data_IF_061460782592
#
_entry.id   IF_061460782592
#
_cell.length_a   1.000
_cell.length_b   1.000
_cell.length_c   1.000
_cell.angle_alpha   90.00
_cell.angle_beta   90.00
_cell.angle_gamma   90.00
#
_symmetry.space_group_name_H-M   'P 1'
#
loop_
_entity.id
_entity.type
_entity.pdbx_description
1 polymer ?
#
# COMPACT_ATOMS: atom_id res chain seq x y z
N UNK A 1 -5.55 9.73 18.03
CA UNK A 1 -5.07 8.84 16.59
C UNK A 1 -7.01 9.14 15.77
N UNK A 2 -6.03 9.32 14.51
CA UNK A 2 -7.30 9.78 13.35
C UNK A 2 -6.76 8.81 12.20
N UNK A 3 -7.79 8.30 11.74
CA UNK A 3 -7.57 7.32 10.70
C UNK A 3 -7.83 7.07 8.99
N UNK A 4 -7.31 7.48 8.21
CA UNK A 4 -7.38 7.91 6.89
C UNK A 4 -8.16 6.12 5.68
N UNK A 5 -8.68 5.89 5.25
CA UNK A 5 -8.79 4.42 4.82
C UNK A 5 -8.24 4.72 2.93
N UNK A 6 -7.26 3.92 2.87
CA UNK A 6 -7.27 4.26 1.49
C UNK A 6 -8.08 3.83 0.68
N UNK A 7 -9.01 2.97 0.43
CA UNK A 7 -9.90 2.23 -0.35
C UNK A 7 -10.11 2.53 -1.51
N UNK A 8 -10.66 3.27 -2.08
CA UNK A 8 -10.77 3.46 -3.59
C UNK A 8 -10.27 4.85 -4.03
N UNK A 9 -10.25 4.75 -5.60
CA UNK A 9 -9.65 3.69 -6.36
C UNK A 9 -8.35 3.14 -5.84
N UNK A 10 -8.20 2.48 -6.69
CA UNK A 10 -6.37 1.71 -7.00
C UNK A 10 -6.36 0.95 -8.25
N UNK A 11 -5.45 1.20 -9.21
CA UNK A 11 -4.88 0.38 -9.81
C UNK A 11 -4.09 -0.70 -9.88
N UNK A 12 -4.33 -1.84 -10.49
CA UNK A 12 -3.57 -3.30 -10.14
C UNK A 12 -3.18 -3.58 -11.33
N UNK A 13 -1.81 -4.11 -11.56
CA UNK A 13 -1.24 -4.59 -12.64
C UNK A 13 -0.03 -5.35 -12.10
N UNK A 14 -0.41 -6.70 -12.76
CA UNK A 14 -0.03 -7.87 -13.12
C UNK A 14 1.04 -8.35 -14.01
N UNK A 15 0.97 -7.91 -15.20
CA UNK A 15 1.68 -7.29 -16.30
C UNK A 15 2.21 -6.14 -16.27
N UNK A 16 3.65 -5.55 -16.51
CA UNK A 16 3.83 -3.85 -16.69
C UNK A 16 3.15 -3.91 -17.98
N UNK A 17 3.29 -5.03 -19.00
CA UNK A 17 3.07 -4.26 -20.60
C UNK A 17 1.44 -3.79 -20.78
N UNK A 18 0.84 -4.80 -19.76
CA UNK A 18 -0.98 -4.44 -19.77
C UNK A 18 -1.42 -3.41 -19.25
N UNK A 19 -2.82 -2.93 -19.18
CA UNK A 19 -3.37 -1.48 -18.83
C UNK A 19 -3.59 -2.23 -17.55
N UNK A 20 -3.42 -1.54 -16.58
CA UNK A 20 -4.07 -2.19 -14.84
C UNK A 20 -5.40 -1.93 -14.96
N UNK A 21 -5.78 -2.71 -14.30
CA UNK A 21 -7.28 -3.11 -14.25
C UNK A 21 -7.52 -2.01 -12.45
N UNK A 22 -8.99 -1.01 -12.65
CA UNK A 22 -9.50 -0.60 -11.11
C UNK A 22 -9.67 -1.47 -10.01
N UNK A 23 -9.53 -1.57 -8.89
CA UNK A 23 -9.32 -2.03 -8.08
C UNK A 23 -10.14 -1.48 -6.50
N UNK A 24 -10.95 -2.10 -6.04
CA UNK A 24 -10.70 -1.23 -4.47
C UNK A 24 -9.75 -2.78 -3.24
N UNK A 25 -9.11 -1.63 -2.16
CA UNK A 25 -8.68 -2.55 -1.25
C UNK A 25 -9.65 -2.50 -0.14
N UNK A 26 -9.68 -3.66 0.43
CA UNK A 26 -9.18 -4.94 0.27
C UNK A 26 -9.90 -5.41 -1.01
N UNK A 27 -8.67 -6.36 -1.84
CA UNK A 27 -9.03 -6.67 -3.12
C UNK A 27 -9.10 -8.43 -2.88
N UNK A 28 -10.63 -8.13 -3.00
CA UNK A 28 -11.21 -9.37 -2.90
C UNK A 28 -11.42 -10.31 -4.58
N UNK A 29 -11.21 -9.31 -5.01
CA UNK A 29 -11.59 -9.95 -6.96
C UNK A 29 -10.38 -10.53 -7.12
N UNK A 30 -10.64 -11.95 -7.62
CA UNK A 30 -10.34 -12.77 -8.34
C UNK A 30 -9.61 -12.37 -9.37
N UNK A 31 -7.76 -12.64 -8.54
CA UNK A 31 -6.78 -13.06 -9.97
C UNK A 31 -7.09 -13.67 -10.73
N UNK A 32 -7.34 -13.48 -12.08
CA UNK A 32 -6.62 -14.71 -13.08
C UNK A 32 -5.79 -15.35 -13.04
N UNK A 33 -5.69 -17.00 -12.31
CA UNK A 33 -4.31 -17.72 -12.05
C UNK A 33 -3.40 -17.49 -13.29
N UNK A 34 -3.31 -16.43 -14.27
CA UNK A 34 -1.90 -16.24 -15.11
C UNK A 34 -0.21 -15.87 -14.73
N UNK A 35 0.35 -16.83 -13.93
CA UNK A 35 1.46 -16.54 -13.96
C UNK A 35 2.32 -15.34 -13.61
N UNK A 36 1.55 -14.54 -12.72
CA UNK A 36 2.02 -13.42 -12.41
C UNK A 36 2.78 -13.70 -10.85
N UNK A 37 3.55 -13.93 -10.78
CA UNK A 37 4.50 -14.16 -9.30
C UNK A 37 4.89 -12.33 -8.58
N UNK A 38 4.09 -11.65 -9.35
CA UNK A 38 4.14 -10.18 -9.40
C UNK A 38 2.96 -9.67 -9.36
N UNK A 39 2.31 -8.87 -8.33
CA UNK A 39 1.52 -7.53 -8.34
C UNK A 39 1.37 -6.67 -8.00
N UNK A 40 1.71 -5.78 -8.86
CA UNK A 40 1.65 -3.88 -8.68
C UNK A 40 0.40 -3.54 -8.01
N UNK A 41 0.34 -2.67 -7.30
CA UNK A 41 -0.83 -1.78 -6.71
C UNK A 41 -0.47 -0.24 -6.15
N UNK A 42 -1.31 0.80 -7.51
CA UNK A 42 -0.92 2.03 -7.25
C UNK A 42 -2.10 2.67 -7.02
N UNK A 43 -1.64 4.24 -6.30
CA UNK A 43 -2.67 4.65 -5.69
C UNK A 43 -2.17 6.19 -5.28
N UNK A 44 -2.87 7.63 -5.82
CA UNK A 44 -2.95 8.83 -5.85
C UNK A 44 -3.49 9.43 -4.26
N UNK A 45 -2.47 10.13 -3.60
CA UNK A 45 -3.10 10.19 -2.13
C UNK A 45 -2.56 11.88 -1.96
N UNK A 46 -3.34 12.86 -1.41
CA UNK A 46 -2.83 13.87 -1.06
C UNK A 46 -2.30 13.82 0.59
N UNK A 47 -1.43 14.55 1.20
CA UNK A 47 -0.99 14.70 2.02
C UNK A 47 -2.15 15.31 3.22
N UNK A 48 -2.32 14.39 4.24
CA UNK A 48 -3.80 14.75 5.41
C UNK A 48 -3.48 16.43 5.31
N UNK A 49 -4.68 16.84 6.24
CA UNK A 49 -4.55 18.42 5.86
C UNK A 49 -4.73 18.69 8.10
N UNK A 50 -4.43 19.75 7.97
CA UNK A 50 -4.37 20.03 9.40
C UNK A 50 -3.46 19.45 10.50
N UNK A 51 -2.39 18.96 9.54
CA UNK A 51 -0.88 18.11 10.58
C UNK A 51 0.01 19.53 11.23
N UNK A 52 -0.01 19.28 12.72
CA UNK A 52 0.26 19.73 13.74
C UNK A 52 1.91 19.48 13.23
N UNK A 53 3.22 20.52 14.14
CA UNK A 53 4.84 20.04 13.46
C UNK A 53 4.74 18.71 14.61
N UNK A 54 3.92 18.84 15.36
CA UNK A 54 4.14 17.18 16.46
C UNK A 54 3.28 15.86 15.75
N UNK A 55 2.99 16.32 14.77
CA UNK A 55 1.77 14.64 13.91
C UNK A 55 2.74 14.10 13.68
N UNK A 56 2.44 12.81 13.64
CA UNK A 56 3.15 11.77 12.91
C UNK A 56 2.34 10.92 11.80
N UNK A 57 2.11 11.07 10.56
CA UNK A 57 1.74 10.02 9.49
C UNK A 57 2.30 8.88 9.66
N UNK A 58 1.28 7.81 9.64
CA UNK A 58 1.94 5.65 9.71
C UNK A 58 1.20 5.32 8.73
N UNK A 59 1.98 4.57 7.93
CA UNK A 59 1.13 3.83 7.06
C UNK A 59 0.85 2.78 7.05
N UNK A 60 -0.10 2.15 7.19
CA UNK A 60 -0.23 0.46 7.77
C UNK A 60 -1.10 -0.05 7.17
N UNK A 61 -0.26 -1.49 6.81
CA UNK A 61 -0.98 -2.10 6.10
C UNK A 61 -1.25 -3.46 6.76
N UNK A 62 -2.88 -3.76 6.93
CA UNK A 62 -3.15 -4.58 7.79
C UNK A 62 -3.40 -6.43 7.52
N UNK A 63 -3.19 -7.26 6.48
CA UNK A 63 -2.73 -7.89 6.00
C UNK A 63 -2.46 -8.14 4.25
N UNK A 64 -2.10 -9.00 4.17
CA UNK A 64 -1.19 -9.09 1.80
C UNK A 64 -1.38 -10.63 2.40
N UNK A 65 -1.94 -11.21 1.29
CA UNK A 65 -1.25 -12.21 0.90
C UNK A 65 -0.09 -12.22 -0.26
N UNK A 66 1.11 -12.37 0.27
CA UNK A 66 2.35 -12.80 -0.45
C UNK A 66 3.80 -13.11 0.17
N UNK A 67 4.53 -13.51 -0.20
CA UNK A 67 5.75 -14.41 -0.15
C UNK A 67 6.74 -13.01 0.71
N UNK A 68 6.71 -11.65 -0.36
CA UNK A 68 7.03 -10.29 -0.15
C UNK A 68 6.72 -9.20 -0.66
N UNK A 69 6.94 -8.00 0.18
CA UNK A 69 6.23 -6.97 -0.30
C UNK A 69 7.21 -5.77 -0.28
N UNK A 70 6.92 -5.12 -1.68
CA UNK A 70 7.71 -3.72 -1.21
C UNK A 70 6.90 -2.33 -1.09
N UNK A 71 6.99 -1.56 -0.67
CA UNK A 71 5.95 -0.15 -0.57
C UNK A 71 7.09 0.86 -0.82
N UNK A 72 6.50 1.62 -1.69
CA UNK A 72 7.41 2.53 -2.03
C UNK A 72 6.16 3.77 -2.25
N UNK A 73 7.14 4.91 -1.55
CA UNK A 73 5.98 6.27 -1.67
C UNK A 73 6.68 7.75 -2.39
N UNK A 74 6.41 7.77 -3.94
CA UNK A 74 6.62 8.94 -4.65
C UNK A 74 8.42 8.34 -5.34
N UNK A 75 8.06 7.09 -5.50
CA UNK A 75 9.48 6.11 -5.97
C UNK A 75 10.32 6.13 -5.23
N UNK A 76 10.64 6.44 -3.71
CA UNK A 76 11.19 6.13 -2.87
C UNK A 76 11.17 4.81 -1.96
N UNK A 77 11.74 3.49 -1.93
CA UNK A 77 11.44 3.18 -1.14
C UNK A 77 11.28 3.06 0.29
N UNK A 78 10.36 2.91 0.88
CA UNK A 78 9.60 3.09 2.53
C UNK A 78 10.15 1.90 3.46
N UNK A 79 9.64 0.82 2.82
CA UNK A 79 9.46 -0.65 3.18
C UNK A 79 9.62 -1.94 2.40
N UNK A 80 10.13 -3.05 3.09
CA UNK A 80 10.21 -4.39 2.72
C UNK A 80 9.72 -5.25 3.16
N UNK A 81 9.46 -6.14 3.11
CA UNK A 81 9.11 -7.46 3.96
C UNK A 81 8.97 -8.62 3.06
N UNK A 82 9.66 -9.98 4.02
CA UNK A 82 9.35 -11.35 3.24
C UNK A 82 8.83 -11.83 4.38
N UNK A 83 8.74 -11.53 5.70
CA UNK A 83 7.71 -12.04 6.62
C UNK A 83 6.09 -12.20 6.76
N UNK A 84 5.53 -11.86 5.77
CA UNK A 84 3.85 -12.11 5.33
C UNK A 84 3.61 -11.15 6.80
N UNK A 85 4.25 -10.29 7.59
CA UNK A 85 3.77 -9.56 8.42
C UNK A 85 2.71 -8.48 8.55
N UNK A 86 2.43 -8.08 9.28
CA UNK A 86 1.57 -6.49 8.98
C UNK A 86 2.80 -5.43 8.67
N UNK A 87 2.37 -4.27 7.65
CA UNK A 87 3.41 -3.34 7.48
C UNK A 87 2.68 -2.13 8.65
N UNK A 88 3.77 -1.33 9.46
CA UNK A 88 3.22 -0.23 9.84
C UNK A 88 4.60 0.92 9.83
N UNK A 89 4.85 1.50 8.95
CA UNK A 89 5.60 2.69 8.74
C UNK A 89 5.83 4.37 8.83
N UNK A 90 6.56 4.82 9.55
CA UNK A 90 6.74 6.26 9.44
C UNK A 90 6.65 6.58 8.20
N UNK A 91 5.87 7.50 7.67
CA UNK A 91 6.10 8.07 6.68
C UNK A 91 6.33 9.76 5.98
N UNK A 92 5.91 10.57 7.55
CA UNK A 92 6.06 11.82 7.54
C UNK A 92 6.72 12.66 7.01
N UNK A 93 8.21 12.19 6.94
CA UNK A 93 9.42 12.59 6.27
C UNK A 93 9.29 12.67 4.61
N UNK A 94 8.39 11.60 4.36
CA UNK A 94 8.27 11.55 2.67
C UNK A 94 7.28 12.00 2.29
N UNK A 95 6.57 12.67 2.57
CA UNK A 95 5.23 12.93 2.37
C UNK A 95 5.22 14.14 1.82
N UNK A 96 4.97 14.46 0.37
CA UNK A 96 4.80 15.99 -0.90
C UNK A 96 3.35 15.70 -0.86
N UNK A 97 3.30 17.60 -1.19
CA UNK A 97 1.57 17.74 -1.22
C UNK A 97 0.36 16.94 -2.06
N UNK A 98 0.87 16.20 -2.97
CA UNK A 98 0.50 15.08 -3.84
C UNK A 98 1.50 13.77 -3.94
N UNK A 99 1.15 12.91 -3.84
CA UNK A 99 1.79 11.56 -3.24
C UNK A 99 0.94 10.19 -3.98
N UNK A 100 2.09 9.45 -4.80
CA UNK A 100 2.22 7.87 -5.24
C UNK A 100 2.92 6.78 -4.13
N UNK A 101 1.39 6.16 -3.70
CA UNK A 101 1.84 4.69 -3.01
C UNK A 101 2.29 3.59 -3.78
N UNK A 102 3.10 2.93 -4.03
CA UNK A 102 2.91 1.67 -5.01
C UNK A 102 3.50 0.60 -4.03
N UNK A 103 2.76 -0.27 -3.86
CA UNK A 103 2.43 -1.39 -3.17
C UNK A 103 3.15 -2.88 -4.12
N UNK A 104 4.08 -3.47 -4.41
CA UNK A 104 4.17 -4.45 -5.04
C UNK A 104 4.63 -5.77 -4.55
N UNK A 105 3.67 -6.54 -4.35
CA UNK A 105 3.27 -7.90 -4.19
C UNK A 105 4.36 -9.21 -4.88
N UNK A 106 5.19 -10.00 -4.42
CA UNK A 106 5.84 -11.25 -5.18
C UNK A 106 5.34 -12.48 -4.19
N UNK A 107 4.63 -13.40 -4.93
CA UNK A 107 4.29 -14.93 -4.24
C UNK A 107 4.98 -16.09 -5.59
N UNK A 108 5.72 -17.09 -4.64
CA UNK A 108 6.40 -18.29 -5.28
C UNK A 108 5.27 -19.19 -5.85
N UNK A 109 4.63 -19.07 -6.87
CA UNK A 109 3.45 -19.65 -7.49
C UNK A 109 2.30 -20.27 -6.87
N UNK A 110 1.88 -20.59 -5.95
CA UNK A 110 0.89 -21.43 -5.39
C UNK A 110 -0.62 -20.45 -4.40
N UNK A 111 -0.43 -18.87 -4.14
CA UNK A 111 -1.30 -18.27 -4.11
C UNK A 111 -1.55 -16.95 -4.85
N UNK A 112 -2.58 -16.53 -5.07
CA UNK A 112 -2.19 -15.39 -5.97
C UNK A 112 -2.16 -13.78 -5.16
N UNK A 113 -1.26 -13.63 -5.65
CA UNK A 113 -0.83 -12.62 -4.55
C UNK A 113 -1.88 -11.15 -4.41
N UNK A 114 -1.89 -10.89 -3.49
CA UNK A 114 -3.30 -9.58 -3.58
C UNK A 114 -3.09 -8.94 -2.14
N UNK A 115 -3.78 -7.51 -1.92
CA UNK A 115 -4.23 -7.02 -0.78
C UNK A 115 -5.19 -7.25 -0.47
N UNK A 116 -5.25 -7.96 0.06
CA UNK A 116 -6.62 -8.34 1.07
C UNK A 116 -6.80 -7.61 2.56
N UNK A 117 -6.08 -7.03 3.16
CA UNK A 117 -5.96 -5.99 3.99
C UNK A 117 -6.26 -4.97 3.67
N UNK A 118 -6.98 -3.87 5.07
CA UNK A 118 -6.76 -2.84 4.74
C UNK A 118 -5.79 -2.05 4.89
N UNK A 119 -5.41 -0.91 3.81
CA UNK A 119 -4.16 -0.06 3.81
C UNK A 119 -4.67 1.41 4.16
N UNK A 120 -4.12 2.25 5.43
CA UNK A 120 -4.63 3.21 6.07
C UNK A 120 -3.69 4.30 6.25
N UNK A 121 -3.60 5.17 6.40
CA UNK A 121 -2.67 6.20 6.74
C UNK A 121 -3.27 6.43 8.43
N UNK A 122 -2.31 6.30 9.40
CA UNK A 122 -2.73 6.57 11.04
C UNK A 122 -2.07 7.89 11.37
N UNK A 123 -2.76 8.95 11.65
CA UNK A 123 -2.14 10.33 12.26
C UNK A 123 -2.33 10.26 13.78
N UNK A 124 -1.01 10.42 14.34
CA UNK A 124 -0.68 10.65 15.51
C UNK A 124 0.01 11.67 15.75
N UNK A 125 -0.70 11.96 17.43
CA UNK A 125 -0.31 13.50 17.74
C UNK A 125 0.51 12.58 18.79
N UNK A 126 2.09 13.66 18.80
CA UNK A 126 2.80 13.44 20.04
C UNK A 126 2.27 14.30 21.38
N UNK A 127 1.21 13.65 22.31
CA UNK A 127 0.98 14.72 23.01
C UNK A 127 2.26 14.88 24.42
N UNK A 128 2.80 16.15 24.10
CA UNK A 128 3.71 16.49 25.27
C UNK A 128 3.08 16.38 26.68
#
# INVERSE_FOLDING_TARGET
MHTIRLRRPWLRSIDPQSPPDKVDVPDTAPLAATGGDRVTYRRAFNRPTGLTPTDGVWLSISHYAADAIEVRINDTLISRSTAGEPIRVNITADLQTSNQLAITLKSSESSPAALDGAVTLEIESVDS
#
